data_IF_968220055506
#
_entry.id   IF_968220055506
#
_cell.length_a   1.000
_cell.length_b   1.000
_cell.length_c   1.000
_cell.angle_alpha   90.00
_cell.angle_beta   90.00
_cell.angle_gamma   90.00
#
_symmetry.space_group_name_H-M   'P 1'
#
loop_
_entity.id
_entity.type
_entity.pdbx_description
1 polymer ?
#
# COMPACT_ATOMS: atom_id res chain seq x y z
N UNK A 1 21.97 4.89 -17.47
CA UNK A 1 20.88 4.68 -17.51
C UNK A 1 20.13 5.82 -16.53
N UNK A 2 20.50 5.92 -15.28
CA UNK A 2 19.76 6.62 -14.30
C UNK A 2 19.65 8.49 -14.94
N UNK A 3 20.23 8.70 -16.31
CA UNK A 3 19.84 10.24 -16.59
C UNK A 3 18.37 9.79 -17.13
N UNK A 4 18.48 9.34 -17.92
CA UNK A 4 17.17 8.84 -18.73
C UNK A 4 15.62 8.96 -17.99
N UNK A 5 15.76 8.07 -16.91
CA UNK A 5 14.79 7.97 -16.16
C UNK A 5 14.89 9.27 -14.75
N UNK A 6 15.35 9.84 -15.29
CA UNK A 6 15.32 11.25 -14.58
C UNK A 6 14.41 12.14 -15.53
N UNK A 7 14.46 12.36 -16.64
CA UNK A 7 14.26 13.01 -17.71
C UNK A 7 12.74 12.40 -17.59
N UNK A 8 12.85 11.17 -18.00
CA UNK A 8 11.87 10.91 -17.92
C UNK A 8 10.25 11.30 -16.41
N UNK A 9 11.00 10.84 -14.91
CA UNK A 9 9.99 11.52 -14.57
C UNK A 9 9.75 13.26 -14.09
N UNK A 10 10.80 14.50 -14.66
CA UNK A 10 10.70 15.11 -15.17
C UNK A 10 9.67 15.87 -15.85
N UNK A 11 9.04 14.78 -17.19
CA UNK A 11 8.29 14.86 -18.16
C UNK A 11 7.20 14.66 -17.74
N UNK A 12 7.08 13.34 -17.14
CA UNK A 12 6.24 13.04 -16.44
C UNK A 12 5.14 13.51 -15.38
N UNK A 13 6.42 14.31 -14.83
CA UNK A 13 5.69 15.17 -13.45
C UNK A 13 4.73 16.59 -14.01
N UNK A 14 5.73 17.04 -15.70
CA UNK A 14 5.12 18.46 -16.27
C UNK A 14 3.81 18.01 -16.55
N UNK A 15 3.96 16.76 -17.39
CA UNK A 15 2.39 16.52 -17.82
C UNK A 15 1.49 16.15 -17.17
N UNK A 16 1.90 15.13 -16.24
CA UNK A 16 0.58 14.67 -15.55
C UNK A 16 0.19 15.50 -14.20
N UNK A 17 1.24 16.34 -13.89
CA UNK A 17 1.02 16.64 -12.44
C UNK A 17 2.00 16.12 -11.40
N UNK A 18 1.70 16.46 -10.17
CA UNK A 18 2.29 15.86 -9.35
C UNK A 18 1.08 15.67 -8.15
N UNK A 19 0.67 13.99 -8.17
CA UNK A 19 -0.65 14.60 -6.79
C UNK A 19 0.04 14.41 -5.56
N UNK A 20 -0.15 15.08 -4.68
CA UNK A 20 0.02 15.56 -3.61
C UNK A 20 -0.97 13.53 -2.96
N UNK A 21 0.52 12.99 -2.95
CA UNK A 21 -0.10 11.55 -2.82
C UNK A 21 -1.38 11.95 -1.16
N UNK A 22 -1.93 11.14 -1.17
CA UNK A 22 -3.02 10.71 -0.09
C UNK A 22 -2.88 11.46 1.63
N UNK A 23 -2.83 13.00 1.33
CA UNK A 23 -2.29 13.54 2.75
C UNK A 23 -3.54 12.86 3.73
N UNK A 24 -3.64 11.76 4.12
CA UNK A 24 -4.45 11.17 5.39
C UNK A 24 -3.46 11.32 5.90
N UNK A 25 -3.71 12.01 7.48
CA UNK A 25 -2.63 11.85 8.37
C UNK A 25 -2.19 10.56 8.66
N UNK A 26 -0.78 10.36 9.19
CA UNK A 26 -0.69 9.23 9.25
C UNK A 26 -1.72 8.03 10.21
N UNK A 27 -2.41 7.37 9.97
CA UNK A 27 -3.38 6.74 10.38
C UNK A 27 -3.14 5.88 11.39
N UNK A 28 -1.13 5.36 11.51
CA UNK A 28 -0.88 4.42 13.07
C UNK A 28 -0.83 5.34 13.60
N UNK A 29 -0.86 6.40 13.96
CA UNK A 29 -0.24 7.14 15.43
C UNK A 29 -1.34 6.81 16.31
N UNK A 30 -2.68 6.73 16.36
CA UNK A 30 -3.87 6.00 17.15
C UNK A 30 -2.84 5.28 18.17
N UNK A 31 -2.20 4.35 17.89
CA UNK A 31 -1.70 3.23 19.11
C UNK A 31 -0.19 3.59 19.26
N UNK A 32 0.18 4.65 18.78
CA UNK A 32 1.56 5.36 18.84
C UNK A 32 2.42 5.37 20.45
N UNK A 33 2.34 4.57 21.65
CA UNK A 33 2.70 5.25 22.81
C UNK A 33 3.97 5.14 23.11
N UNK A 34 4.82 5.85 24.14
CA UNK A 34 6.04 5.65 24.50
C UNK A 34 6.45 4.52 24.89
N UNK A 35 5.82 3.59 25.48
CA UNK A 35 6.01 2.33 25.55
C UNK A 35 6.18 1.39 24.21
N UNK A 36 5.39 1.85 23.31
CA UNK A 36 5.78 0.99 21.89
C UNK A 36 6.84 1.89 21.42
N UNK A 37 7.35 3.16 21.14
CA UNK A 37 8.69 3.43 20.67
C UNK A 37 9.92 3.09 21.55
N UNK A 38 9.60 2.82 22.46
CA UNK A 38 10.92 2.47 23.81
C UNK A 38 11.02 0.88 23.38
N UNK A 39 10.01 0.04 23.32
CA UNK A 39 10.31 -1.54 23.28
C UNK A 39 11.11 -1.80 21.35
N UNK A 40 10.55 -0.74 20.15
CA UNK A 40 10.80 -0.82 18.99
C UNK A 40 12.61 -0.41 19.26
N UNK A 41 12.86 0.44 19.88
CA UNK A 41 14.11 1.53 20.07
C UNK A 41 15.27 0.42 20.48
N UNK A 42 15.01 -0.20 21.62
CA UNK A 42 15.58 -1.42 22.18
C UNK A 42 15.48 -2.67 21.58
N UNK A 43 14.56 -3.26 20.73
CA UNK A 43 14.59 -4.05 19.51
C UNK A 43 15.58 -3.93 18.36
N UNK A 44 15.59 -2.34 18.24
CA UNK A 44 16.75 -2.44 17.02
C UNK A 44 18.27 -1.78 17.41
N UNK A 45 18.08 -1.36 18.96
CA UNK A 45 19.72 -1.59 19.69
C UNK A 45 19.78 -2.74 19.49
N UNK A 46 19.40 -4.29 19.87
CA UNK A 46 19.64 -5.33 20.30
C UNK A 46 19.83 -5.92 18.72
N UNK A 47 19.09 -5.41 17.98
CA UNK A 47 19.33 -5.88 16.25
C UNK A 47 20.24 -5.67 15.76
N UNK A 48 20.74 -4.04 16.03
CA UNK A 48 22.17 -3.48 16.08
C UNK A 48 23.80 -4.53 16.21
N UNK A 49 23.40 -4.68 17.52
CA UNK A 49 24.29 -5.84 18.60
C UNK A 49 24.66 -6.65 17.70
N UNK A 50 23.50 -8.07 17.37
CA UNK A 50 23.47 -9.00 17.01
C UNK A 50 24.17 -8.97 15.54
N UNK A 51 23.74 -7.89 14.62
CA UNK A 51 24.33 -7.70 13.65
C UNK A 51 26.14 -7.64 13.31
N UNK A 52 26.34 -7.06 14.92
CA UNK A 52 27.92 -7.32 14.46
C UNK A 52 28.46 -8.06 15.24
N UNK A 53 27.69 -8.63 16.25
CA UNK A 53 28.11 -10.06 17.15
C UNK A 53 27.48 -10.94 17.47
N UNK A 54 27.48 -11.99 16.71
CA UNK A 54 26.23 -13.36 16.57
C UNK A 54 26.33 -14.18 17.94
N UNK A 55 27.10 -13.45 18.92
CA UNK A 55 27.03 -14.51 20.28
C UNK A 55 25.49 -14.96 20.83
N UNK A 56 25.73 -15.84 21.54
CA UNK A 56 24.64 -16.93 21.78
C UNK A 56 23.54 -15.54 22.96
N UNK A 57 24.35 -14.68 23.58
CA UNK A 57 24.02 -13.56 24.42
C UNK A 57 23.00 -12.04 23.80
N UNK A 58 23.64 -12.00 22.53
CA UNK A 58 22.80 -11.02 21.39
C UNK A 58 21.38 -11.79 20.86
N UNK A 59 21.86 -13.15 20.78
CA UNK A 59 21.08 -13.81 19.96
C UNK A 59 19.53 -13.91 21.18
N UNK A 60 20.00 -14.29 22.24
CA UNK A 60 18.90 -14.13 23.01
C UNK A 60 18.57 -12.40 23.95
N UNK A 61 19.42 -11.77 23.85
CA UNK A 61 18.74 -10.03 24.58
C UNK A 61 17.72 -9.79 22.82
N UNK A 62 18.28 -10.33 21.43
CA UNK A 62 17.26 -10.19 20.49
C UNK A 62 16.04 -10.67 20.68
N UNK A 63 15.73 -12.24 20.72
CA UNK A 63 14.61 -12.61 20.57
C UNK A 63 13.50 -12.33 21.92
N UNK A 64 14.21 -11.58 23.33
CA UNK A 64 13.83 -11.24 24.33
C UNK A 64 12.85 -9.41 23.80
N UNK A 65 13.98 -8.82 23.84
CA UNK A 65 13.73 -7.30 22.86
C UNK A 65 12.60 -7.61 21.75
N UNK A 66 12.36 -8.43 20.98
CA UNK A 66 11.49 -8.80 19.98
C UNK A 66 9.64 -9.37 20.62
N UNK A 67 10.12 -9.97 21.20
CA UNK A 67 8.91 -10.30 21.99
C UNK A 67 8.06 -9.37 22.66
N UNK A 68 9.04 -8.31 23.42
CA UNK A 68 8.81 -7.20 24.42
C UNK A 68 8.22 -6.10 23.36
N UNK A 69 8.45 -6.13 22.17
CA UNK A 69 8.22 -5.20 21.00
C UNK A 69 6.69 -5.76 20.27
N UNK A 70 6.78 -6.89 20.51
CA UNK A 70 5.17 -7.26 19.81
C UNK A 70 4.43 -7.37 20.74
N UNK A 71 4.48 -7.28 21.83
CA UNK A 71 3.15 -7.16 22.75
C UNK A 71 3.25 -5.58 23.55
N UNK A 72 3.87 -5.21 23.11
CA UNK A 72 3.43 -3.79 23.38
C UNK A 72 2.74 -2.95 22.25
N UNK A 73 3.21 -3.28 21.58
CA UNK A 73 2.27 -3.40 19.95
C UNK A 73 0.94 -3.87 20.26
N UNK A 74 0.52 -4.94 20.41
CA UNK A 74 -0.34 -5.90 20.72
C UNK A 74 -1.68 -4.95 21.74
N UNK A 75 -0.70 -4.58 22.98
CA UNK A 75 -1.12 -4.00 23.37
C UNK A 75 -1.43 -2.72 23.99
N UNK A 76 -1.34 -1.87 23.36
CA UNK A 76 -1.27 -0.64 22.36
C UNK A 76 -2.70 -0.58 21.57
N UNK A 77 -2.18 -1.82 20.72
CA UNK A 77 -3.49 -1.48 19.61
C UNK A 77 -4.77 -2.47 20.59
N UNK A 78 -4.55 -3.09 21.40
CA UNK A 78 -5.76 -3.68 22.09
C UNK A 78 -6.52 -2.83 22.76
N UNK A 79 -5.84 -1.59 23.04
CA UNK A 79 -6.37 -0.98 23.89
C UNK A 79 -6.85 0.36 23.38
N UNK A 80 -6.06 0.75 22.19
CA UNK A 80 -7.03 1.60 21.30
C UNK A 80 -8.45 1.15 20.30
N UNK A 81 -8.18 -0.49 20.03
CA UNK A 81 -9.56 -0.96 19.84
C UNK A 81 -10.67 -0.82 21.18
N UNK A 82 -10.53 -1.45 22.39
CA UNK A 82 -11.18 -1.25 22.81
C UNK A 82 -11.83 -0.07 23.33
N UNK A 83 -11.00 1.39 23.12
CA UNK A 83 -11.22 2.51 23.62
C UNK A 83 -12.59 3.04 22.28
N UNK A 84 -12.22 2.56 20.99
CA UNK A 84 -12.94 3.04 19.55
C UNK A 84 -14.29 2.22 20.12
N UNK A 85 -14.25 0.72 20.75
CA UNK A 85 -15.56 -0.08 20.56
C UNK A 85 -16.23 0.69 22.13
N UNK A 86 -15.53 0.85 22.62
CA UNK A 86 -16.52 2.05 23.56
C UNK A 86 -17.44 3.05 23.37
N UNK A 87 -16.85 4.18 22.17
CA UNK A 87 -16.96 5.31 21.67
C UNK A 87 -18.43 4.74 20.85
N UNK A 88 -18.26 3.58 20.18
CA UNK A 88 -18.92 3.03 19.07
C UNK A 88 -20.31 2.70 19.73
N UNK A 89 -20.37 1.79 20.87
CA UNK A 89 -21.48 2.31 21.80
C UNK A 89 -22.12 3.05 22.18
N UNK A 90 -21.92 4.22 22.17
CA UNK A 90 -22.53 5.68 22.62
C UNK A 90 -23.65 6.14 21.72
N UNK A 91 -24.35 7.19 21.53
CA UNK A 91 -25.39 7.55 20.77
C UNK A 91 -24.55 8.35 19.82
N UNK A 92 -23.49 9.16 19.86
CA UNK A 92 -22.23 9.88 18.98
C UNK A 92 -21.84 9.09 18.31
N UNK A 93 -21.86 7.71 18.71
CA UNK A 93 -20.25 6.41 17.96
C UNK A 93 -21.37 6.06 17.04
N UNK A 94 -22.69 6.00 16.72
CA UNK A 94 -23.50 5.64 16.09
C UNK A 94 -23.29 5.85 14.25
N UNK A 95 -23.02 7.61 14.20
CA UNK A 95 -22.47 7.58 13.48
C UNK A 95 -21.08 7.84 12.72
N UNK A 96 -20.38 7.63 13.53
CA UNK A 96 -19.26 7.02 12.92
C UNK A 96 -18.49 5.29 12.78
N UNK A 97 -19.80 4.59 13.10
CA UNK A 97 -19.15 3.04 12.36
C UNK A 97 -19.95 3.05 11.09
N UNK A 98 -21.19 4.10 10.67
CA UNK A 98 -21.44 4.53 9.33
C UNK A 98 -20.25 5.37 8.18
N UNK A 99 -19.26 6.32 9.13
CA UNK A 99 -18.39 6.57 8.42
C UNK A 99 -17.18 5.73 8.43
N UNK A 100 -17.04 5.07 9.42
CA UNK A 100 -16.17 3.53 9.18
C UNK A 100 -16.44 2.45 8.20
N UNK A 101 -17.94 2.10 7.84
CA UNK A 101 -18.10 0.83 6.61
C UNK A 101 -17.81 1.71 5.49
N UNK A 102 -18.28 3.09 5.18
CA UNK A 102 -17.91 3.97 4.25
C UNK A 102 -16.77 4.00 3.80
N UNK A 103 -15.71 3.92 4.26
CA UNK A 103 -14.19 4.17 4.46
C UNK A 103 -13.77 2.78 4.00
N UNK A 104 -13.95 1.41 4.30
CA UNK A 104 -14.13 0.38 3.97
C UNK A 104 -14.63 0.13 2.65
N UNK A 105 -15.81 0.31 2.64
CA UNK A 105 -15.87 0.22 0.91
C UNK A 105 -15.69 1.13 0.15
N UNK A 106 -15.07 2.34 0.10
CA UNK A 106 -13.85 2.71 -0.52
C UNK A 106 -12.96 2.07 -0.96
N UNK A 107 -12.61 1.28 0.12
CA UNK A 107 -10.57 0.71 0.10
C UNK A 107 -10.94 -0.50 -0.79
N UNK A 108 -12.03 -1.11 -0.63
CA UNK A 108 -12.36 -2.23 -1.07
C UNK A 108 -13.17 -2.09 -2.42
N UNK A 109 -13.70 -1.09 -2.53
CA UNK A 109 -14.46 -0.64 -3.94
C UNK A 109 -12.74 -0.51 -5.21
N UNK A 110 -12.67 -1.45 -5.95
CA UNK A 110 -12.04 -1.83 -7.03
C UNK A 110 -11.49 0.02 -7.65
N UNK A 111 -10.94 0.62 -8.31
CA UNK A 111 -10.63 1.60 -9.19
C UNK A 111 -11.25 0.97 -10.32
N UNK A 112 -12.54 1.11 -10.25
CA UNK A 112 -13.77 0.09 -11.04
C UNK A 112 -13.83 1.93 -12.27
N UNK A 113 -12.63 1.82 -12.80
CA UNK A 113 -12.66 2.67 -14.32
C UNK A 113 -11.23 2.69 -14.83
N UNK A 114 -10.83 1.88 -15.20
CA UNK A 114 -9.84 2.64 -16.44
C UNK A 114 -10.60 3.73 -16.90
N UNK A 115 -10.05 4.77 -16.30
CA UNK A 115 -10.51 6.29 -17.29
C UNK A 115 -9.80 6.40 -18.17
N UNK A 116 -8.80 5.61 -18.36
CA UNK A 116 -8.02 6.50 -19.66
C UNK A 116 -6.65 5.11 -19.82
N UNK A 117 -7.18 4.98 -21.37
CA UNK A 117 -5.97 3.72 -22.11
C UNK A 117 -4.96 4.67 -23.26
N UNK A 118 -4.14 4.18 -23.17
CA UNK A 118 -3.17 4.77 -24.15
C UNK A 118 -2.99 3.67 -25.60
N UNK A 119 -3.62 4.67 -26.35
CA UNK A 119 -3.50 4.13 -27.70
C UNK A 119 -1.81 3.69 -28.86
N UNK A 120 -2.39 3.71 -29.94
CA UNK A 120 -0.67 2.68 -30.51
C UNK A 120 -0.24 4.22 -30.71
N UNK A 121 -0.59 5.91 -30.84
CA UNK A 121 0.48 6.93 -30.64
C UNK A 121 0.55 7.33 -29.89
N UNK A 122 0.41 6.31 -28.84
CA UNK A 122 0.77 7.26 -27.17
C UNK A 122 -0.34 8.23 -26.78
N UNK A 123 -1.99 8.49 -27.30
CA UNK A 123 -2.52 9.33 -27.21
C UNK A 123 -3.97 9.03 -25.90
N UNK A 124 -4.35 10.00 -25.13
CA UNK A 124 -4.94 9.22 -24.11
C UNK A 124 -6.55 9.12 -24.14
N UNK A 125 -6.85 7.48 -24.33
CA UNK A 125 -8.26 7.54 -25.11
C UNK A 125 -9.33 7.78 -23.64
N UNK A 126 -9.89 8.44 -23.37
CA UNK A 126 -10.87 8.61 -22.38
C UNK A 126 -12.40 8.29 -22.37
N UNK A 127 -12.82 8.26 -23.53
CA UNK A 127 -14.16 7.54 -23.96
C UNK A 127 -14.41 6.37 -23.62
N UNK A 128 -15.27 6.04 -22.93
CA UNK A 128 -15.31 4.50 -23.03
C UNK A 128 -15.35 3.81 -23.85
N UNK A 129 -16.08 4.06 -25.31
CA UNK A 129 -16.17 3.64 -26.24
C UNK A 129 -14.31 3.11 -27.24
N UNK A 130 -13.99 4.04 -26.69
CA UNK A 130 -12.47 3.88 -27.32
C UNK A 130 -11.89 3.29 -26.80
N UNK A 131 -11.72 3.18 -25.04
CA UNK A 131 -11.19 1.82 -24.51
C UNK A 131 -11.64 0.66 -24.70
N UNK A 132 -13.03 0.26 -24.76
CA UNK A 132 -13.44 -1.01 -25.38
C UNK A 132 -13.05 -1.24 -26.57
N UNK A 133 -13.45 -0.54 -27.55
CA UNK A 133 -12.60 -0.87 -28.88
C UNK A 133 -11.53 -1.09 -28.78
N UNK A 134 -10.12 -0.52 -28.13
CA UNK A 134 -8.87 -0.65 -27.90
C UNK A 134 -8.65 -1.57 -26.66
N UNK A 135 -9.30 -2.22 -25.89
CA UNK A 135 -9.48 -3.33 -25.12
C UNK A 135 -9.30 -4.91 -26.76
N UNK A 136 -10.87 -4.71 -27.50
CA UNK A 136 -10.64 -5.89 -28.57
C UNK A 136 -9.79 -5.92 -29.28
N UNK A 137 -9.15 -4.47 -29.72
CA UNK A 137 -7.56 -4.83 -30.61
C UNK A 137 -6.71 -5.44 -29.87
N UNK A 138 -6.38 -5.23 -28.97
CA UNK A 138 -5.23 -5.87 -28.15
C UNK A 138 -5.87 -7.60 -27.81
N UNK A 139 -6.67 -7.94 -27.11
CA UNK A 139 -7.15 -9.06 -27.12
C UNK A 139 -7.35 -10.14 -28.69
N UNK A 140 -7.39 -9.20 -29.37
CA UNK A 140 -7.58 -10.04 -30.87
C UNK A 140 -5.91 -9.87 -31.25
N UNK A 141 -5.44 -9.05 -31.22
CA UNK A 141 -3.68 -8.62 -31.11
C UNK A 141 -3.08 -10.42 -30.72
N UNK A 142 -2.97 -10.04 -29.18
CA UNK A 142 -2.54 -11.19 -28.52
C UNK A 142 -3.15 -12.59 -28.84
N UNK A 143 -4.56 -12.97 -29.29
CA UNK A 143 -4.80 -14.40 -29.98
C UNK A 143 -4.27 -14.95 -31.39
N UNK A 144 -4.11 -13.63 -32.05
CA UNK A 144 -3.92 -13.66 -33.23
C UNK A 144 -2.15 -14.21 -33.47
N UNK A 145 -1.73 -13.65 -32.64
CA UNK A 145 0.15 -13.52 -32.50
C UNK A 145 0.05 -14.96 -31.49
N UNK A 146 -0.44 -15.33 -30.42
CA UNK A 146 -0.54 -16.97 -29.76
C UNK A 146 -0.92 -18.05 -30.97
N UNK A 147 -1.88 -18.00 -32.31
CA UNK A 147 -2.36 -18.70 -32.85
C UNK A 147 -0.71 -18.84 -34.30
N UNK A 148 -0.04 -17.66 -34.46
CA UNK A 148 1.14 -17.69 -35.13
C UNK A 148 1.88 -18.54 -34.34
N UNK A 149 2.13 -18.20 -33.36
CA UNK A 149 3.34 -19.18 -32.42
C UNK A 149 3.15 -20.48 -32.52
N UNK A 150 1.41 -21.02 -32.36
CA UNK A 150 1.00 -22.27 -32.24
C UNK A 150 1.85 -22.81 -33.92
N UNK A 151 1.13 -22.18 -35.39
CA UNK A 151 1.11 -22.91 -36.20
C UNK A 151 3.00 -22.63 -36.92
N UNK A 152 3.76 -21.73 -36.21
CA UNK A 152 4.87 -21.41 -36.72
C UNK A 152 5.99 -22.46 -36.29
N UNK A 153 5.36 -23.57 -34.73
CA UNK A 153 6.44 -24.61 -34.19
C UNK A 153 6.36 -25.35 -34.97
N UNK A 154 6.32 -25.94 -36.30
CA UNK A 154 5.91 -27.13 -37.16
C UNK A 154 6.83 -27.18 -38.34
#
# INVERSE_FOLDING_TARGET
MWVKMATCIKVASEVFGVTKGSSGESKDTWWWTENVQKAIKDKKECYRSLFHDKSAVNIERYKVAKKTAKRAVSEAKGRAYDDLYRRLSTKEGEKDVYKIARIRERKTGDLNQVKCIKDEMDQLLVKGQDIKQRWQRIQESEVKEALKRMKGAR
#
